data_IF_865615037570
#
_entry.id   IF_865615037570
#
_cell.length_a   1.000
_cell.length_b   1.000
_cell.length_c   1.000
_cell.angle_alpha   90.00
_cell.angle_beta   90.00
_cell.angle_gamma   90.00
#
_symmetry.space_group_name_H-M   'P 1'
#
loop_
_entity.id
_entity.type
_entity.pdbx_description
1 polymer ?
#
# COMPACT_ATOMS: atom_id res chain seq x y z
N UNK A 1 15.90 -15.32 -59.57
CA UNK A 1 15.88 -14.13 -59.31
C UNK A 1 14.57 -13.33 -58.41
N UNK A 2 15.00 -13.72 -56.57
CA UNK A 2 14.19 -12.44 -56.27
C UNK A 2 14.86 -12.51 -54.92
N UNK A 3 15.05 -11.53 -54.11
CA UNK A 3 15.70 -10.90 -53.03
C UNK A 3 14.94 -10.32 -51.86
N UNK A 4 14.54 -10.93 -50.65
CA UNK A 4 13.95 -10.65 -49.23
C UNK A 4 15.06 -10.42 -48.45
N UNK A 5 15.66 -10.12 -48.10
CA UNK A 5 16.39 -10.09 -46.89
C UNK A 5 15.14 -9.06 -45.69
N UNK A 6 15.73 -9.13 -44.07
CA UNK A 6 15.52 -8.35 -43.57
C UNK A 6 14.96 -9.28 -42.32
N UNK A 7 14.79 -9.66 -40.94
CA UNK A 7 15.94 -9.14 -39.70
C UNK A 7 15.82 -10.06 -39.45
N UNK A 8 16.63 -10.65 -38.97
CA UNK A 8 17.01 -11.35 -36.96
C UNK A 8 17.30 -10.13 -36.29
N UNK A 9 15.55 -10.40 -35.47
CA UNK A 9 16.14 -9.79 -33.98
C UNK A 9 16.31 -10.32 -32.64
N UNK A 10 17.24 -10.66 -32.64
CA UNK A 10 17.85 -11.45 -31.44
C UNK A 10 17.20 -10.50 -30.27
N UNK A 11 17.07 -11.17 -28.46
CA UNK A 11 16.60 -10.65 -27.48
C UNK A 11 15.52 -10.12 -27.51
N UNK A 12 14.45 -10.60 -26.99
CA UNK A 12 13.91 -10.62 -25.44
C UNK A 12 13.56 -11.70 -24.58
N UNK A 13 14.45 -11.38 -23.83
CA UNK A 13 14.76 -12.37 -22.93
C UNK A 13 13.20 -11.89 -21.86
N UNK A 14 12.48 -12.65 -21.97
CA UNK A 14 11.30 -12.51 -20.48
C UNK A 14 11.52 -13.37 -19.63
N UNK A 15 12.68 -12.50 -19.38
CA UNK A 15 12.70 -13.59 -17.54
C UNK A 15 11.27 -12.83 -16.74
N UNK A 16 10.60 -14.50 -16.87
CA UNK A 16 10.17 -14.62 -15.79
C UNK A 16 10.36 -13.94 -14.40
N UNK A 17 10.26 -13.12 -14.23
CA UNK A 17 10.57 -12.23 -13.05
C UNK A 17 9.27 -12.66 -11.94
N UNK A 18 9.84 -14.22 -11.15
CA UNK A 18 8.64 -14.41 -10.34
C UNK A 18 9.12 -13.01 -8.94
N UNK A 19 8.33 -11.97 -9.43
CA UNK A 19 8.08 -11.17 -8.10
C UNK A 19 6.88 -11.88 -7.20
N UNK A 20 7.75 -12.65 -6.34
CA UNK A 20 7.22 -12.75 -5.15
C UNK A 20 6.11 -11.31 -4.52
N UNK A 21 4.84 -10.78 -4.57
CA UNK A 21 4.67 -10.21 -4.08
C UNK A 21 4.35 -10.54 -2.52
N UNK A 22 4.92 -10.11 -1.69
CA UNK A 22 4.33 -10.39 0.02
C UNK A 22 3.37 -10.92 0.15
N UNK A 23 2.61 -11.13 0.85
CA UNK A 23 1.09 -11.59 0.66
C UNK A 23 1.12 -10.98 2.29
N UNK A 24 1.01 -9.46 2.08
CA UNK A 24 0.95 -8.77 3.58
C UNK A 24 -1.09 -9.07 3.76
N UNK A 25 -1.30 -9.92 4.73
CA UNK A 25 -2.05 -10.63 5.38
C UNK A 25 -3.28 -9.23 5.33
N UNK A 26 -4.69 -9.08 4.35
CA UNK A 26 -5.06 -8.45 4.51
C UNK A 26 -5.69 -8.22 6.21
N UNK A 27 -5.51 -7.47 6.71
CA UNK A 27 -5.69 -6.61 7.75
C UNK A 27 -6.73 -5.50 8.04
N UNK A 28 -7.34 -5.42 6.52
CA UNK A 28 -8.23 -4.07 6.06
C UNK A 28 -9.47 -4.84 6.59
N UNK A 29 -10.31 -4.44 7.60
CA UNK A 29 -11.68 -3.99 7.84
C UNK A 29 -12.05 -2.90 7.32
N UNK A 30 -12.66 -3.08 5.54
CA UNK A 30 -12.61 -2.53 5.34
C UNK A 30 -14.14 -1.80 6.07
N UNK A 31 -14.15 -0.64 6.18
CA UNK A 31 -15.35 0.68 5.89
C UNK A 31 -15.99 0.52 4.62
N UNK A 32 -17.00 0.74 4.04
CA UNK A 32 -17.82 0.90 2.47
C UNK A 32 -17.07 0.45 1.57
N UNK A 33 -15.97 -0.39 1.78
CA UNK A 33 -15.42 -1.49 0.37
C UNK A 33 -13.60 -0.44 0.19
N UNK A 34 -13.28 0.31 1.47
CA UNK A 34 -12.21 0.63 1.37
C UNK A 34 -11.50 -0.28 1.98
N UNK A 35 -9.91 -0.43 1.44
CA UNK A 35 -9.01 -1.63 2.38
C UNK A 35 -7.88 -0.81 2.22
N UNK A 36 -6.86 -1.06 3.34
CA UNK A 36 -5.55 -1.01 3.45
C UNK A 36 -4.46 -2.15 3.33
N UNK A 37 -3.52 -2.04 2.70
CA UNK A 37 -2.34 -3.07 3.07
C UNK A 37 -1.15 -2.14 4.01
N UNK A 38 -0.50 -3.12 4.53
CA UNK A 38 0.46 -2.90 6.00
C UNK A 38 1.74 -3.50 5.86
N UNK A 39 3.03 -3.10 5.18
CA UNK A 39 4.85 -3.44 4.37
C UNK A 39 4.81 -4.49 5.74
N UNK A 40 4.16 -4.67 6.57
CA UNK A 40 4.58 -5.73 8.11
C UNK A 40 4.04 -5.74 9.02
N UNK A 41 2.87 -6.73 9.52
CA UNK A 41 1.75 -6.96 10.83
C UNK A 41 2.61 -7.46 11.81
N UNK A 42 3.52 -7.97 11.67
CA UNK A 42 4.18 -9.03 13.21
C UNK A 42 5.61 -8.45 13.19
N UNK A 43 6.42 -9.47 14.29
CA UNK A 43 7.76 -9.21 14.86
C UNK A 43 8.36 -7.76 14.57
N UNK A 44 7.41 -6.53 14.80
CA UNK A 44 7.74 -5.14 14.72
C UNK A 44 8.63 -4.74 15.87
N UNK A 45 9.55 -3.87 15.23
CA UNK A 45 10.45 -3.27 16.53
C UNK A 45 9.90 -1.92 16.61
N UNK A 46 10.25 -1.45 17.70
CA UNK A 46 9.58 0.33 18.47
C UNK A 46 10.55 0.87 16.93
N UNK A 47 9.95 1.76 16.89
CA UNK A 47 10.01 3.11 15.73
C UNK A 47 10.13 2.56 14.49
N UNK A 48 10.00 1.48 14.08
CA UNK A 48 9.66 0.56 12.68
C UNK A 48 9.14 1.57 11.65
N UNK A 49 9.42 2.22 10.91
CA UNK A 49 8.55 2.79 9.56
C UNK A 49 8.27 1.59 9.09
N UNK A 50 6.31 1.52 8.78
CA UNK A 50 5.52 1.09 7.64
C UNK A 50 5.41 1.70 6.79
N UNK A 51 5.53 0.92 5.25
CA UNK A 51 4.44 1.50 4.68
C UNK A 51 2.92 0.91 4.30
N UNK A 52 1.96 2.13 4.80
CA UNK A 52 0.40 1.81 4.74
C UNK A 52 0.30 2.27 2.97
N UNK A 53 -0.57 1.75 2.71
CA UNK A 53 -1.25 1.57 1.48
C UNK A 53 -2.90 1.39 1.32
N UNK A 54 -3.78 2.78 0.99
CA UNK A 54 -4.93 3.01 1.27
C UNK A 54 -5.89 3.00 -0.05
N UNK A 55 -6.99 2.37 -0.53
CA UNK A 55 -7.59 1.69 -1.43
C UNK A 55 -9.48 1.71 -1.24
N UNK A 56 -9.57 2.51 -2.69
CA UNK A 56 -11.32 2.85 -3.11
C UNK A 56 -11.52 3.63 -2.44
N UNK A 57 -10.73 4.91 -1.73
CA UNK A 57 -10.66 5.86 -0.93
C UNK A 57 -11.24 7.16 -2.23
N UNK A 58 -11.89 8.21 -2.26
CA UNK A 58 -12.78 9.37 -3.13
C UNK A 58 -11.08 10.28 -3.48
N UNK A 59 -11.65 9.75 -4.91
CA UNK A 59 -9.78 11.21 -5.00
C UNK A 59 -9.89 12.15 -4.76
N UNK A 60 -8.68 12.90 -4.66
CA UNK A 60 -8.67 14.05 -3.88
C UNK A 60 -8.88 14.27 -2.34
N UNK A 61 -9.47 13.19 -1.65
CA UNK A 61 -9.71 13.55 -0.13
C UNK A 61 -8.00 13.17 0.25
N UNK A 62 -8.45 14.07 1.86
CA UNK A 62 -7.31 13.27 2.94
C UNK A 62 -7.16 12.25 3.35
N UNK A 63 -6.13 11.10 3.60
CA UNK A 63 -6.36 10.12 4.35
C UNK A 63 -5.52 10.22 5.17
N UNK A 64 -6.11 9.85 6.52
CA UNK A 64 -5.36 10.08 8.39
C UNK A 64 -4.72 8.40 8.74
N UNK A 65 -3.91 8.37 8.44
CA UNK A 65 -3.53 6.74 9.25
C UNK A 65 -3.13 7.42 10.69
N UNK A 66 -3.99 6.29 11.44
CA UNK A 66 -3.29 6.27 13.05
C UNK A 66 -3.35 5.18 13.14
N UNK A 67 -2.25 4.79 14.44
CA UNK A 67 -2.01 3.76 15.12
C UNK A 67 -3.00 3.56 16.08
N UNK A 68 -4.09 2.56 16.29
CA UNK A 68 -4.98 1.61 17.24
C UNK A 68 -4.58 0.81 17.71
N UNK A 69 -3.96 0.34 19.28
CA UNK A 69 -3.79 -0.01 20.13
C UNK A 69 -5.05 -1.49 20.49
N UNK A 70 -6.33 -1.45 19.96
CA UNK A 70 -7.45 -2.16 19.64
C UNK A 70 -8.09 -2.14 18.45
N UNK A 71 -8.31 -3.08 18.09
CA UNK A 71 -8.86 -3.64 16.90
C UNK A 71 -10.47 -4.73 17.24
N UNK A 72 -11.52 -4.10 16.75
CA UNK A 72 -12.05 -3.30 16.19
C UNK A 72 -11.75 -2.04 16.93
N UNK A 73 -11.26 -0.35 17.15
CA UNK A 73 -11.59 0.89 17.75
C UNK A 73 -13.27 1.06 17.92
N UNK A 74 -13.08 0.87 19.08
CA UNK A 74 -14.51 1.66 20.35
C UNK A 74 -14.66 2.98 19.89
N UNK A 75 -13.43 3.52 20.36
CA UNK A 75 -14.12 5.26 20.63
C UNK A 75 -12.50 5.92 20.43
N UNK A 76 -12.49 7.39 20.52
CA UNK A 76 -11.00 7.78 19.77
C UNK A 76 -9.78 7.53 21.11
N UNK A 77 -10.37 7.20 22.63
CA UNK A 77 -9.12 6.54 23.09
C UNK A 77 -8.58 5.67 23.10
N UNK A 78 -8.97 4.63 21.78
CA UNK A 78 -8.33 3.24 21.27
C UNK A 78 -7.60 3.90 20.57
N UNK A 79 -6.98 5.17 20.17
CA UNK A 79 -5.90 4.98 18.95
C UNK A 79 -5.04 6.67 19.41
N UNK A 80 -3.88 6.59 18.81
CA UNK A 80 -2.84 7.66 18.91
C UNK A 80 -3.23 8.63 18.28
N UNK A 81 -3.76 9.63 18.77
CA UNK A 81 -3.93 10.79 18.16
C UNK A 81 -3.30 12.08 18.00
N UNK A 82 -2.10 11.80 19.21
CA UNK A 82 -1.77 12.95 19.38
C UNK A 82 -1.17 13.83 17.92
N UNK A 83 -0.58 14.61 17.43
CA UNK A 83 0.05 14.96 16.35
C UNK A 83 0.95 14.05 15.59
N UNK A 84 1.79 13.70 16.84
CA UNK A 84 2.92 12.89 16.68
C UNK A 84 2.73 11.31 15.93
N UNK A 85 1.39 10.91 15.92
CA UNK A 85 0.89 9.58 15.56
C UNK A 85 -0.04 9.49 14.53
N UNK A 86 -0.04 11.12 13.63
CA UNK A 86 -0.66 11.38 12.68
C UNK A 86 -0.15 11.05 11.58
N UNK A 87 -0.32 10.74 10.71
CA UNK A 87 0.18 10.75 8.88
C UNK A 87 -0.73 11.11 8.37
N UNK A 88 -0.66 12.00 7.27
CA UNK A 88 -1.53 11.99 6.17
C UNK A 88 -1.45 12.08 4.99
N UNK A 89 -1.89 11.58 3.76
CA UNK A 89 -1.80 11.97 2.56
C UNK A 89 -2.85 11.80 1.72
N UNK A 90 -2.50 12.73 0.70
CA UNK A 90 -3.46 12.58 -0.80
C UNK A 90 -3.88 11.79 -1.38
N UNK A 91 -5.12 11.40 -1.25
CA UNK A 91 -5.83 10.08 -2.14
C UNK A 91 -5.63 10.71 -3.90
N UNK A 92 -4.59 9.32 -4.36
CA UNK A 92 -4.63 9.61 -5.98
C UNK A 92 -5.95 9.55 -7.07
N UNK A 93 -5.91 10.18 -7.90
CA UNK A 93 -6.85 9.85 -9.13
C UNK A 93 -7.27 8.37 -8.96
N UNK A 94 -6.64 7.05 -8.77
CA UNK A 94 -7.30 5.73 -8.57
C UNK A 94 -7.81 5.65 -7.34
N UNK A 95 -7.78 6.49 -6.71
CA UNK A 95 -8.46 6.14 -5.47
C UNK A 95 -7.69 5.49 -3.84
N UNK A 96 -6.04 5.68 -4.10
CA UNK A 96 -5.01 5.00 -3.25
C UNK A 96 -4.29 6.32 -2.94
N UNK A 97 -4.11 5.69 -1.54
CA UNK A 97 -2.74 6.71 -1.27
C UNK A 97 -1.83 6.01 -0.16
N UNK A 98 -0.35 6.01 -0.32
CA UNK A 98 0.45 5.31 -0.14
C UNK A 98 1.39 6.58 1.33
N UNK A 99 1.75 5.90 2.31
CA UNK A 99 2.57 6.47 3.66
C UNK A 99 2.97 6.00 4.25
N UNK A 100 4.68 6.28 4.53
CA UNK A 100 5.68 5.79 5.63
C UNK A 100 5.02 6.34 6.50
N UNK A 101 4.83 5.25 8.16
CA UNK A 101 4.36 5.59 9.29
C UNK A 101 5.20 4.74 10.32
N UNK A 102 5.64 6.15 11.12
CA UNK A 102 7.15 5.99 12.31
C UNK A 102 6.41 6.29 13.72
#
# INVERSE_FOLDING_TARGET
MIRRLLVFSTVLVVLLGLISAPAFADHGVAHNGETADVSKTEGLVQDQVLTVTGHGYEPGATLTVVQCFKFPPTGPFDCELSNYGQYTAEVGADGSASIDYA
#
